data_IF_487984342900
#
_entry.id   IF_487984342900
#
_cell.length_a   1.000
_cell.length_b   1.000
_cell.length_c   1.000
_cell.angle_alpha   90.00
_cell.angle_beta   90.00
_cell.angle_gamma   90.00
#
_symmetry.space_group_name_H-M   'P 1'
#
loop_
_entity.id
_entity.type
_entity.pdbx_description
1 polymer ?
#
# COMPACT_ATOMS: atom_id res chain seq x y z
N UNK A 1 12.20 29.43 -3.47
CA UNK A 1 13.24 29.43 -2.99
C UNK A 1 14.58 29.37 -2.65
N UNK A 2 15.32 30.21 -1.86
CA UNK A 2 17.30 30.17 -2.26
C UNK A 2 17.37 28.81 -1.27
N UNK A 3 18.56 27.86 -2.36
CA UNK A 3 19.17 26.56 -1.93
C UNK A 3 20.14 26.82 -1.37
N UNK A 4 20.38 26.44 -0.35
CA UNK A 4 21.77 25.72 0.02
C UNK A 4 22.35 25.38 -0.70
N UNK A 5 21.99 24.07 -1.24
CA UNK A 5 22.50 22.93 -2.14
C UNK A 5 21.87 22.48 -2.86
N UNK A 6 21.99 22.51 -4.92
CA UNK A 6 21.07 21.76 -5.22
C UNK A 6 21.45 21.36 -6.55
N UNK A 7 21.42 19.70 -6.55
CA UNK A 7 22.06 19.50 -7.85
C UNK A 7 21.34 18.28 -8.39
N UNK A 8 21.48 18.10 -9.75
CA UNK A 8 20.78 16.90 -10.61
C UNK A 8 21.49 15.48 -9.91
N UNK A 9 20.91 14.32 -10.56
CA UNK A 9 21.68 12.71 -9.37
C UNK A 9 21.28 11.93 -10.73
N UNK A 10 21.45 11.35 -11.83
CA UNK A 10 21.73 10.01 -12.27
C UNK A 10 22.29 9.12 -11.49
N UNK A 11 21.76 7.80 -12.00
CA UNK A 11 22.46 6.49 -11.70
C UNK A 11 23.45 6.25 -12.82
N UNK A 12 24.63 6.04 -12.49
CA UNK A 12 25.91 5.45 -13.25
C UNK A 12 25.70 3.89 -12.99
N UNK A 13 25.72 3.12 -14.06
CA UNK A 13 25.97 1.80 -14.55
C UNK A 13 27.16 1.37 -13.56
N UNK A 14 26.86 0.43 -12.64
CA UNK A 14 27.71 -0.61 -12.14
C UNK A 14 27.67 -2.00 -12.35
N UNK A 15 28.25 -2.91 -11.82
CA UNK A 15 27.65 -4.31 -11.47
C UNK A 15 26.85 -4.45 -10.72
N UNK A 16 26.52 -3.94 -9.71
CA UNK A 16 25.64 -4.04 -8.98
C UNK A 16 23.82 -3.86 -9.57
N UNK A 17 24.07 -2.65 -10.52
CA UNK A 17 22.52 -2.23 -11.10
C UNK A 17 22.83 -2.47 -12.57
N UNK A 18 23.68 -3.32 -13.13
CA UNK A 18 23.39 -3.96 -14.57
C UNK A 18 22.05 -4.03 -14.92
N UNK A 19 21.51 -5.24 -14.63
CA UNK A 19 20.67 -5.35 -14.73
C UNK A 19 19.25 -4.38 -14.68
N UNK A 20 19.40 -3.36 -13.87
CA UNK A 20 18.38 -2.49 -14.52
C UNK A 20 18.75 -1.58 -15.06
N UNK A 21 19.72 -1.35 -15.97
CA UNK A 21 20.28 -0.29 -17.08
C UNK A 21 19.71 -1.98 -18.34
N UNK A 22 20.17 -3.03 -18.30
CA UNK A 22 19.45 -3.64 -19.14
C UNK A 22 18.09 -4.18 -19.29
N UNK A 23 16.90 -3.66 -18.47
CA UNK A 23 16.06 -3.83 -18.12
C UNK A 23 15.60 -2.28 -19.20
N UNK A 24 16.22 -0.88 -18.90
CA UNK A 24 15.68 -0.24 -19.43
C UNK A 24 16.46 0.53 -20.63
N UNK A 25 16.67 -0.80 -21.21
CA UNK A 25 17.40 -0.71 -22.43
C UNK A 25 18.63 0.29 -22.44
N UNK A 26 19.20 0.34 -22.02
CA UNK A 26 20.12 1.26 -21.80
C UNK A 26 20.41 2.35 -21.07
N UNK A 27 19.09 2.99 -21.58
CA UNK A 27 19.56 4.22 -20.24
C UNK A 27 19.40 4.36 -19.39
N UNK A 28 19.88 5.30 -18.67
CA UNK A 28 19.99 5.91 -17.07
C UNK A 28 18.31 5.37 -16.16
N UNK A 29 18.66 4.43 -15.47
CA UNK A 29 17.29 4.13 -14.95
C UNK A 29 16.41 5.26 -13.99
N UNK A 30 17.03 5.90 -13.48
CA UNK A 30 17.06 6.57 -12.11
C UNK A 30 17.53 8.17 -12.87
N UNK A 31 16.90 8.99 -12.59
CA UNK A 31 17.52 10.61 -12.56
C UNK A 31 16.60 11.18 -11.89
N UNK A 32 17.38 12.52 -11.42
CA UNK A 32 16.28 13.48 -10.25
C UNK A 32 17.22 14.63 -10.77
N UNK A 33 16.45 15.63 -9.43
CA UNK A 33 16.85 16.58 -9.06
C UNK A 33 16.66 16.76 -7.38
N UNK A 34 17.63 17.52 -7.09
CA UNK A 34 17.00 17.60 -5.12
C UNK A 34 17.57 19.11 -5.08
N UNK A 35 16.97 19.72 -3.82
CA UNK A 35 17.19 20.79 -3.28
C UNK A 35 17.46 20.48 -1.77
N UNK A 36 18.15 21.76 -1.26
CA UNK A 36 18.21 21.41 0.33
C UNK A 36 17.98 22.99 0.90
N UNK A 37 16.94 23.33 1.23
CA UNK A 37 16.38 24.75 1.90
C UNK A 37 17.97 25.00 2.80
N UNK A 38 17.94 26.57 3.23
CA UNK A 38 18.80 26.64 4.35
C UNK A 38 18.28 26.57 5.67
N UNK A 39 16.57 26.21 5.56
CA UNK A 39 15.63 25.48 7.12
C UNK A 39 16.39 23.83 6.61
N UNK A 40 17.02 23.84 5.83
CA UNK A 40 17.39 22.21 5.88
C UNK A 40 16.57 21.13 5.36
N UNK A 41 15.02 21.79 5.03
CA UNK A 41 14.22 21.14 4.30
C UNK A 41 14.69 20.65 2.93
N UNK A 42 14.11 19.59 2.17
CA UNK A 42 14.89 18.46 1.20
C UNK A 42 13.57 18.50 0.43
N UNK A 43 13.59 19.07 -0.88
CA UNK A 43 12.86 18.74 -2.29
C UNK A 43 13.08 18.23 -3.17
N UNK A 44 12.59 17.04 -3.78
CA UNK A 44 13.30 16.52 -4.95
C UNK A 44 11.96 15.81 -5.84
N UNK A 45 12.52 15.36 -6.95
CA UNK A 45 12.07 15.16 -8.23
C UNK A 45 13.00 13.87 -9.01
N UNK A 46 12.39 12.85 -9.01
CA UNK A 46 12.78 11.91 -10.05
C UNK A 46 11.97 11.26 -10.56
N UNK A 47 12.57 10.73 -11.77
CA UNK A 47 12.24 9.89 -12.40
C UNK A 47 12.84 8.31 -12.89
N UNK A 48 11.87 7.72 -13.36
CA UNK A 48 12.23 6.70 -13.33
C UNK A 48 12.47 6.25 -15.05
N UNK A 49 13.03 5.49 -15.67
CA UNK A 49 12.88 5.28 -16.91
C UNK A 49 11.62 4.43 -17.46
N UNK A 50 11.76 3.90 -18.43
CA UNK A 50 10.10 2.90 -18.85
C UNK A 50 11.47 1.42 -18.38
N UNK A 51 10.88 0.51 -17.95
CA UNK A 51 11.17 -0.73 -18.19
C UNK A 51 10.73 -1.85 -18.58
N UNK A 52 11.57 -2.94 -19.25
CA UNK A 52 11.03 -4.05 -19.80
C UNK A 52 12.03 -5.13 -19.41
N UNK A 53 10.95 -6.25 -18.77
CA UNK A 53 12.36 -7.47 -18.03
C UNK A 53 11.31 -8.92 -18.39
N UNK A 54 11.85 -9.83 -19.28
CA UNK A 54 11.39 -10.44 -19.67
C UNK A 54 12.34 -12.01 -19.09
N UNK A 55 11.78 -13.14 -18.40
CA UNK A 55 12.48 -14.32 -17.87
C UNK A 55 11.64 -15.14 -18.23
N UNK A 56 11.97 -16.56 -18.82
CA UNK A 56 10.83 -17.79 -19.75
C UNK A 56 9.79 -16.92 -19.88
N UNK A 57 8.83 -17.81 -19.64
CA UNK A 57 7.22 -17.02 -20.27
C UNK A 57 7.05 -15.91 -19.07
N UNK A 58 7.31 -14.91 -18.42
CA UNK A 58 7.51 -13.98 -17.62
C UNK A 58 7.57 -12.57 -18.65
N UNK A 59 6.52 -11.91 -18.65
CA UNK A 59 7.27 -10.44 -19.03
C UNK A 59 6.96 -9.63 -18.25
N UNK A 60 7.31 -9.02 -17.66
CA UNK A 60 7.12 -7.33 -16.96
C UNK A 60 7.58 -6.00 -17.59
N UNK A 61 6.14 -5.22 -18.30
CA UNK A 61 6.51 -3.59 -18.56
C UNK A 61 6.09 -2.71 -17.73
N UNK A 62 6.91 -1.85 -17.12
CA UNK A 62 6.20 -0.25 -16.53
C UNK A 62 6.58 0.46 -17.75
N UNK A 63 5.78 1.87 -17.64
CA UNK A 63 6.08 3.14 -18.58
C UNK A 63 6.94 3.73 -18.11
N UNK A 64 7.63 3.58 -16.93
CA UNK A 64 8.34 4.85 -16.00
C UNK A 64 7.87 5.08 -15.23
N UNK A 65 8.25 6.11 -14.16
CA UNK A 65 7.32 6.72 -12.87
C UNK A 65 8.18 7.98 -12.72
N UNK A 66 7.33 9.30 -12.23
CA UNK A 66 7.33 10.23 -11.89
C UNK A 66 7.33 10.56 -10.61
N UNK A 67 7.99 10.85 -9.84
CA UNK A 67 8.08 11.39 -7.72
C UNK A 67 8.58 12.90 -7.71
N UNK A 68 7.62 13.00 -6.93
CA UNK A 68 7.87 14.41 -5.51
C UNK A 68 7.87 13.54 -4.45
N UNK A 69 8.95 14.20 -3.86
CA UNK A 69 9.23 14.55 -2.30
C UNK A 69 9.49 15.80 -2.13
N UNK A 70 9.43 15.65 -0.77
CA UNK A 70 9.49 16.95 0.37
C UNK A 70 9.51 16.56 1.64
N UNK A 71 10.33 16.72 1.98
CA UNK A 71 10.70 16.58 3.54
C UNK A 71 10.97 17.94 4.64
N UNK A 72 10.35 17.84 5.08
CA UNK A 72 11.08 18.99 6.58
C UNK A 72 11.74 18.28 7.88
N UNK A 73 12.63 18.81 7.68
CA UNK A 73 13.97 17.95 8.45
C UNK A 73 13.33 18.23 9.69
N UNK A 74 12.69 19.52 10.70
CA UNK A 74 12.65 19.77 11.65
C UNK A 74 11.07 19.58 12.53
N UNK A 75 10.38 18.94 11.42
CA UNK A 75 9.00 18.00 11.98
C UNK A 75 8.85 16.66 11.67
N UNK A 76 10.23 16.23 10.97
CA UNK A 76 10.15 15.22 9.78
C UNK A 76 8.91 14.41 9.43
N UNK A 77 8.01 15.50 8.38
CA UNK A 77 6.84 15.64 8.43
C UNK A 77 7.67 15.32 6.45
N UNK A 78 6.75 14.58 6.07
CA UNK A 78 7.35 14.05 4.94
C UNK A 78 5.79 14.51 3.99
N UNK A 79 5.66 14.41 2.35
CA UNK A 79 5.10 14.27 1.60
C UNK A 79 5.85 13.40 0.30
N UNK A 80 5.09 12.58 -0.29
CA UNK A 80 5.34 12.17 -1.57
C UNK A 80 4.36 11.66 -2.34
N UNK A 81 4.49 12.25 -3.73
CA UNK A 81 3.90 12.05 -4.81
C UNK A 81 4.29 11.05 -6.29
N UNK A 82 3.84 9.80 -6.30
CA UNK A 82 3.96 9.31 -7.58
C UNK A 82 2.96 8.97 -8.51
N UNK A 83 3.65 8.61 -9.70
CA UNK A 83 3.01 8.68 -11.00
C UNK A 83 3.22 7.83 -11.92
N UNK A 84 2.53 6.62 -12.16
CA UNK A 84 3.40 5.85 -13.52
C UNK A 84 2.22 5.43 -14.34
N UNK A 85 2.50 5.46 -15.87
CA UNK A 85 0.97 5.78 -16.47
C UNK A 85 0.65 4.23 -16.46
N UNK A 86 1.30 3.09 -16.82
CA UNK A 86 1.32 1.90 -17.04
C UNK A 86 2.40 0.83 -16.37
N UNK A 87 1.79 -0.06 -15.77
CA UNK A 87 2.51 -1.49 -15.27
C UNK A 87 1.64 -2.67 -15.89
N UNK A 88 2.09 -3.54 -16.79
CA UNK A 88 1.65 -5.05 -16.88
C UNK A 88 2.54 -5.92 -16.97
N UNK A 89 2.20 -6.80 -16.13
CA UNK A 89 3.26 -8.12 -15.56
C UNK A 89 1.86 -9.08 -17.04
N UNK A 90 2.52 -9.77 -17.19
CA UNK A 90 2.02 -11.46 -18.21
C UNK A 90 2.77 -12.20 -18.36
N UNK A 91 2.27 -13.60 -18.09
CA UNK A 91 3.27 -15.03 -18.27
C UNK A 91 1.81 -16.04 -17.72
N UNK A 92 2.42 -17.19 -18.06
CA UNK A 92 1.83 -18.46 -17.55
C UNK A 92 2.25 -18.89 -16.09
N UNK A 93 1.05 -19.08 -15.48
CA UNK A 93 1.42 -19.89 -14.26
C UNK A 93 1.14 -21.45 -14.38
N UNK A 94 1.50 -22.50 -14.07
CA UNK A 94 0.87 -23.43 -13.42
C UNK A 94 -0.57 -23.77 -12.91
N UNK A 95 -0.19 -22.98 -11.65
CA UNK A 95 -1.13 -22.66 -10.24
C UNK A 95 -2.43 -21.82 -11.08
N UNK A 96 -2.10 -20.93 -11.87
CA UNK A 96 -3.36 -19.98 -12.01
C UNK A 96 -4.05 -19.72 -13.67
N UNK A 97 -5.03 -19.37 -13.84
CA UNK A 97 -5.61 -19.27 -15.01
C UNK A 97 -5.23 -17.78 -15.27
N UNK A 98 -4.88 -16.69 -14.50
CA UNK A 98 -4.29 -15.38 -15.26
C UNK A 98 -3.01 -15.45 -16.01
N UNK A 99 -3.39 -14.88 -17.44
CA UNK A 99 -1.99 -15.06 -18.01
C UNK A 99 -1.45 -13.45 -18.25
N UNK A 100 -2.26 -12.44 -17.38
CA UNK A 100 -1.85 -11.14 -17.77
C UNK A 100 -2.58 -10.24 -16.74
N UNK A 101 -2.27 -9.34 -15.66
CA UNK A 101 -2.73 -7.90 -14.98
C UNK A 101 -1.87 -6.87 -16.14
N UNK A 102 -2.95 -5.82 -15.99
CA UNK A 102 -2.56 -4.71 -16.52
C UNK A 102 -3.31 -3.81 -15.72
N UNK A 103 -2.22 -2.62 -15.38
CA UNK A 103 -2.52 -1.80 -14.74
C UNK A 103 -2.37 -0.25 -15.07
N UNK A 104 -3.36 1.03 -15.15
CA UNK A 104 -3.17 1.86 -16.26
C UNK A 104 -3.45 3.38 -15.00
N UNK A 105 -2.81 4.77 -15.41
CA UNK A 105 -3.13 5.71 -14.61
C UNK A 105 -3.12 5.60 -12.92
N UNK A 106 -1.80 4.76 -12.59
CA UNK A 106 -0.86 4.62 -11.08
C UNK A 106 -0.70 6.03 -10.73
N UNK A 107 -1.45 6.33 -9.61
CA UNK A 107 -0.78 7.66 -8.58
C UNK A 107 -0.54 7.20 -7.14
N UNK A 108 0.54 7.54 -6.03
CA UNK A 108 0.49 7.45 -5.11
C UNK A 108 0.70 8.60 -4.72
N UNK A 109 -0.42 9.10 -3.47
CA UNK A 109 0.19 10.70 -2.78
C UNK A 109 0.45 9.92 -1.28
N UNK A 110 1.40 10.43 -0.63
CA UNK A 110 1.02 10.08 0.89
C UNK A 110 1.76 11.47 1.55
N UNK A 111 1.36 11.50 3.10
CA UNK A 111 1.38 12.92 3.51
C UNK A 111 1.76 12.23 4.98
N UNK A 112 2.86 12.26 5.52
CA UNK A 112 3.27 11.33 6.76
C UNK A 112 4.15 12.59 7.95
N UNK A 113 3.80 11.82 9.27
CA UNK A 113 4.43 12.94 10.06
C UNK A 113 4.03 11.62 11.09
N UNK A 114 5.74 11.86 12.20
CA UNK A 114 6.00 11.08 13.24
C UNK A 114 4.94 11.05 14.56
N UNK A 115 4.18 10.37 14.37
CA UNK A 115 3.25 10.38 16.33
C UNK A 115 4.49 10.64 17.31
N UNK A 116 3.81 10.54 18.77
CA UNK A 116 4.32 10.72 19.61
C UNK A 116 5.55 9.36 19.93
N UNK A 117 5.21 8.73 19.23
CA UNK A 117 6.52 6.85 19.44
C UNK A 117 7.15 7.17 18.34
N UNK A 118 7.36 7.68 17.49
CA UNK A 118 7.67 7.98 16.39
C UNK A 118 7.48 7.12 15.15
N UNK A 119 6.44 6.44 14.56
CA UNK A 119 5.28 5.67 13.90
C UNK A 119 5.05 6.97 13.32
N UNK A 120 5.22 6.79 12.13
CA UNK A 120 4.65 7.49 11.17
C UNK A 120 2.88 7.68 10.49
N UNK A 121 2.31 8.74 11.07
CA UNK A 121 1.19 8.81 10.65
C UNK A 121 0.48 9.48 9.68
N UNK A 122 -0.77 9.59 9.31
CA UNK A 122 -1.41 10.84 8.25
C UNK A 122 -2.03 10.27 7.23
N UNK A 123 -1.95 10.65 5.96
CA UNK A 123 -2.29 10.42 5.07
C UNK A 123 -2.02 9.71 3.88
N UNK A 124 -2.48 8.78 2.95
CA UNK A 124 -2.09 7.60 2.30
C UNK A 124 -3.26 7.37 0.87
N UNK A 125 -3.12 7.56 -0.14
CA UNK A 125 -3.76 7.60 -1.14
C UNK A 125 -3.36 6.80 -2.78
N UNK A 126 -3.54 5.54 -3.17
CA UNK A 126 -3.45 5.01 -4.10
C UNK A 126 -4.66 5.12 -5.15
N UNK A 127 -4.47 5.55 -6.42
CA UNK A 127 -5.62 5.32 -7.04
C UNK A 127 -4.71 4.38 -8.60
N UNK A 128 -5.66 4.27 -9.27
CA UNK A 128 -5.54 3.60 -10.58
C UNK A 128 -7.17 3.99 -11.33
N UNK A 129 -6.70 4.36 -12.68
CA UNK A 129 -7.83 4.65 -13.73
C UNK A 129 -8.42 3.15 -13.83
N UNK A 130 -7.45 2.01 -14.23
CA UNK A 130 -7.67 0.88 -14.95
C UNK A 130 -6.83 -0.20 -14.11
N UNK A 131 -7.52 -1.13 -14.27
CA UNK A 131 -6.92 -2.71 -13.69
C UNK A 131 -8.07 -3.67 -14.56
N UNK A 132 -6.79 -4.35 -15.42
CA UNK A 132 -7.67 -5.54 -16.48
C UNK A 132 -6.61 -6.48 -15.91
N UNK A 133 -7.71 -7.84 -15.52
CA UNK A 133 -6.56 -9.04 -15.52
C UNK A 133 -7.53 -10.21 -16.61
N UNK A 134 -6.62 -10.76 -16.98
CA UNK A 134 -6.95 -11.35 -18.22
C UNK A 134 -6.68 -12.84 -17.90
N UNK A 135 -7.71 -13.94 -18.10
CA UNK A 135 -7.48 -15.35 -17.93
C UNK A 135 -7.63 -16.28 -19.28
N UNK A 136 -6.61 -17.42 -19.15
CA UNK A 136 -7.29 -18.50 -20.29
C UNK A 136 -8.75 -18.87 -20.60
N UNK A 137 -9.02 -19.12 -20.07
CA UNK A 137 -10.60 -19.41 -19.70
C UNK A 137 -11.49 -18.67 -19.18
N UNK A 138 -11.59 -17.32 -18.38
CA UNK A 138 -12.18 -17.09 -18.52
C UNK A 138 -12.59 -15.40 -19.24
N UNK A 139 -13.48 -15.09 -19.08
CA UNK A 139 -13.80 -13.77 -19.26
C UNK A 139 -12.79 -12.46 -18.93
N UNK A 140 -12.41 -11.72 -19.77
CA UNK A 140 -11.13 -10.66 -18.79
C UNK A 140 -12.43 -9.90 -17.60
N UNK A 141 -11.49 -9.64 -16.66
CA UNK A 141 -12.48 -8.61 -15.64
C UNK A 141 -11.47 -7.19 -15.45
N UNK A 142 -12.50 -6.37 -15.54
CA UNK A 142 -11.55 -4.62 -15.65
C UNK A 142 -12.12 -4.37 -14.11
N UNK A 143 -11.17 -3.20 -13.57
CA UNK A 143 -11.91 -2.75 -12.04
C UNK A 143 -11.30 -1.12 -12.69
N UNK A 144 -12.70 0.05 -13.07
CA UNK A 144 -12.12 1.17 -13.66
C UNK A 144 -12.26 2.50 -11.97
N UNK A 145 -11.62 3.50 -12.57
CA UNK A 145 -11.35 4.34 -11.00
C UNK A 145 -11.23 3.89 -9.66
N UNK A 146 -10.37 3.21 -9.21
CA UNK A 146 -9.98 2.60 -8.30
C UNK A 146 -9.46 3.54 -7.23
N UNK A 147 -10.01 3.58 -6.32
CA UNK A 147 -9.12 4.57 -5.18
C UNK A 147 -9.42 3.33 -4.00
N UNK A 148 -7.95 3.86 -3.02
CA UNK A 148 -7.63 3.35 -1.87
C UNK A 148 -7.08 4.44 -1.11
N UNK A 149 -7.75 4.19 -0.30
CA UNK A 149 -6.79 5.82 0.72
C UNK A 149 -6.97 5.07 2.33
N UNK A 150 -6.20 6.05 3.09
CA UNK A 150 -5.75 5.11 4.58
C UNK A 150 -5.34 6.81 5.35
N UNK A 151 -6.01 6.78 6.03
CA UNK A 151 -5.70 7.82 7.37
C UNK A 151 -5.64 7.06 8.92
N UNK A 152 -4.23 7.44 9.26
CA UNK A 152 -4.24 7.56 10.60
C UNK A 152 -3.46 8.39 11.22
N UNK A 153 -4.03 8.75 12.79
CA UNK A 153 -3.98 10.19 13.79
C UNK A 153 -3.85 9.68 14.92
N UNK A 154 -2.73 10.12 15.69
CA UNK A 154 -2.74 9.75 17.01
C UNK A 154 -3.26 11.05 17.62
N UNK A 155 -3.81 11.17 18.78
CA UNK A 155 -4.65 12.20 19.84
C UNK A 155 -4.60 11.55 21.15
N UNK A 156 -3.65 11.95 22.01
CA UNK A 156 -3.62 11.60 23.72
C UNK A 156 -3.25 10.16 23.28
N UNK A 157 -2.44 9.51 23.23
CA UNK A 157 -1.82 8.16 22.57
C UNK A 157 -2.40 7.33 22.49
N UNK A 158 -3.68 7.44 21.87
CA UNK A 158 -4.47 6.97 21.02
C UNK A 158 -4.24 6.74 19.83
N UNK A 159 -4.71 5.82 18.78
CA UNK A 159 -4.59 6.17 17.13
C UNK A 159 -6.02 5.80 16.78
N UNK A 160 -6.55 6.24 15.72
CA UNK A 160 -7.75 6.41 15.18
C UNK A 160 -7.05 5.67 14.03
N UNK A 161 -7.49 5.36 13.07
CA UNK A 161 -7.11 4.76 11.67
C UNK A 161 -8.80 4.28 10.99
N UNK A 162 -8.45 5.34 9.62
CA UNK A 162 -9.94 5.16 8.30
C UNK A 162 -9.09 4.79 7.31
N UNK A 163 -9.93 3.58 6.94
CA UNK A 163 -9.09 3.18 5.70
C UNK A 163 -11.09 3.30 4.22
N UNK A 164 -10.46 3.70 3.40
CA UNK A 164 -12.00 3.96 2.20
C UNK A 164 -11.04 3.32 1.24
N UNK A 165 -12.04 2.56 0.65
CA UNK A 165 -12.18 1.61 -0.51
C UNK A 165 -13.00 1.71 -1.71
N UNK A 166 -12.85 2.39 -2.62
CA UNK A 166 -13.88 2.42 -3.62
C UNK A 166 -13.30 2.09 -5.05
N UNK A 167 -14.55 0.76 -5.34
CA UNK A 167 -14.03 0.76 -6.96
C UNK A 167 -15.35 1.23 -7.66
N UNK A 168 -14.66 2.09 -8.42
CA UNK A 168 -16.12 2.58 -9.37
C UNK A 168 -16.54 1.80 -10.13
N UNK A 169 -16.29 1.04 -10.99
CA UNK A 169 -17.06 -0.30 -11.56
C UNK A 169 -16.29 -1.48 -12.07
N UNK A 170 -16.46 -2.09 -11.67
CA UNK A 170 -16.11 -3.73 -12.13
C UNK A 170 -17.15 -4.31 -13.30
N UNK A 171 -15.93 -4.62 -14.53
CA UNK A 171 -16.58 -4.75 -16.13
C UNK A 171 -15.86 -6.24 -15.91
N UNK A 172 -17.16 -6.74 -16.60
CA UNK A 172 -16.97 -8.17 -16.56
C UNK A 172 -17.84 -8.24 -18.35
N UNK A 173 -16.71 -9.56 -19.32
CA UNK A 173 -16.98 -9.14 -20.94
C UNK A 173 -17.82 -8.01 -21.50
N UNK A 174 -17.00 -6.76 -21.39
CA UNK A 174 -17.55 -5.26 -21.87
C UNK A 174 -18.60 -4.96 -20.96
N UNK A 175 -19.11 -5.99 -19.85
CA UNK A 175 -20.50 -5.28 -19.51
C UNK A 175 -20.00 -4.68 -18.26
N UNK A 176 -20.86 -3.26 -17.65
CA UNK A 176 -20.64 -3.66 -16.18
C UNK A 176 -21.62 -3.95 -15.15
N UNK A 177 -20.59 -4.32 -14.25
CA UNK A 177 -21.21 -5.22 -13.24
C UNK A 177 -21.57 -4.89 -11.99
N UNK A 178 -20.59 -4.30 -11.44
CA UNK A 178 -21.33 -3.43 -9.91
C UNK A 178 -20.25 -2.84 -9.64
N UNK A 179 -20.18 -1.93 -8.76
CA UNK A 179 -19.37 -0.98 -7.99
C UNK A 179 -18.93 -1.62 -6.81
N UNK A 180 -17.87 -1.21 -5.83
CA UNK A 180 -17.99 -1.23 -4.90
C UNK A 180 -17.33 -0.32 -3.61
N UNK A 181 -17.61 -0.19 -2.75
CA UNK A 181 -17.00 0.65 -1.57
C UNK A 181 -17.39 0.37 -0.50
N UNK A 182 -16.16 0.53 0.56
CA UNK A 182 -16.19 0.04 1.93
C UNK A 182 -15.08 1.16 2.48
N UNK A 183 -15.67 1.50 3.85
CA UNK A 183 -15.30 2.73 4.60
C UNK A 183 -15.21 1.82 5.93
N UNK A 184 -13.74 1.90 6.56
CA UNK A 184 -13.60 0.90 8.13
C UNK A 184 -13.33 2.13 8.71
N UNK A 185 -13.63 2.56 9.76
CA UNK A 185 -13.17 3.64 11.09
C UNK A 185 -12.89 2.84 12.10
N UNK A 186 -11.78 2.60 12.84
CA UNK A 186 -10.82 2.03 13.65
C UNK A 186 -10.50 3.50 14.71
N UNK A 187 -11.39 3.39 16.27
CA UNK A 187 -10.63 4.60 17.12
C UNK A 187 -10.49 3.58 18.37
N UNK A 188 -9.82 4.57 19.21
CA UNK A 188 -9.30 4.47 20.68
C UNK A 188 -8.29 2.91 20.55
N UNK A 189 -7.17 2.75 19.60
CA UNK A 189 -6.18 2.10 19.63
C UNK A 189 -5.37 2.07 20.84
N UNK A 190 -5.00 1.50 21.56
CA UNK A 190 -3.12 2.00 22.10
C UNK A 190 -2.28 2.29 21.13
N UNK A 191 -1.52 3.32 21.19
CA UNK A 191 -0.42 3.47 20.05
C UNK A 191 0.38 2.65 20.68
N UNK A 192 1.51 2.61 21.72
CA UNK A 192 2.12 1.52 21.83
C UNK A 192 1.76 -0.12 21.73
N UNK A 193 0.85 -0.73 21.95
CA UNK A 193 0.32 -1.96 21.67
C UNK A 193 -0.26 -2.23 20.23
N UNK A 194 -0.47 -0.93 18.88
CA UNK A 194 -0.83 -0.93 17.83
C UNK A 194 1.02 -1.03 17.57
N UNK A 195 1.73 -0.64 17.19
CA UNK A 195 2.93 -0.32 17.37
C UNK A 195 3.49 -1.85 17.53
N UNK A 196 3.73 -2.70 18.48
CA UNK A 196 4.02 -3.92 18.90
C UNK A 196 3.82 -4.82 17.97
N UNK A 197 2.09 -4.68 17.62
CA UNK A 197 1.46 -5.58 16.75
C UNK A 197 2.06 -5.34 15.15
N UNK A 198 2.71 -4.02 14.66
CA UNK A 198 2.84 -4.15 13.48
C UNK A 198 4.20 -4.48 13.20
N UNK A 199 5.44 -4.16 14.07
CA UNK A 199 6.80 -4.84 14.56
C UNK A 199 6.61 -6.01 14.07
N UNK A 200 6.38 -6.79 15.04
CA UNK A 200 5.68 -8.46 14.87
C UNK A 200 5.13 -8.85 13.31
N UNK A 201 4.06 -8.29 13.01
CA UNK A 201 3.48 -8.56 11.42
C UNK A 201 4.59 -7.99 10.41
N UNK A 202 5.40 -6.99 10.62
CA UNK A 202 6.31 -6.37 9.66
C UNK A 202 8.04 -7.62 9.34
N UNK A 203 7.98 -8.11 10.87
CA UNK A 203 9.26 -9.20 10.73
C UNK A 203 8.68 -10.50 10.26
N UNK A 204 7.32 -11.25 10.47
CA UNK A 204 6.84 -12.11 9.80
C UNK A 204 6.78 -11.87 8.41
N UNK A 205 6.83 -10.87 7.65
CA UNK A 205 6.14 -10.53 6.12
C UNK A 205 7.76 -10.33 5.70
N UNK A 206 8.57 -9.97 6.43
CA UNK A 206 10.25 -10.10 5.63
C UNK A 206 10.67 -11.17 5.79
N UNK A 207 10.31 -12.09 6.62
CA UNK A 207 10.68 -13.37 6.60
C UNK A 207 10.16 -14.41 5.62
N UNK A 208 8.55 -14.35 5.46
CA UNK A 208 7.76 -14.48 4.01
C UNK A 208 8.80 -14.19 3.25
N UNK A 209 9.02 -12.84 2.62
CA UNK A 209 9.48 -12.20 1.76
C UNK A 209 10.92 -13.12 1.53
N UNK A 210 11.62 -13.54 2.48
CA UNK A 210 12.86 -14.35 1.73
C UNK A 210 13.18 -15.84 1.72
N UNK A 211 11.68 -16.05 2.14
CA UNK A 211 11.33 -17.49 1.72
C UNK A 211 11.21 -18.23 0.39
N UNK A 212 11.69 -17.28 -0.63
CA UNK A 212 11.30 -17.66 -2.14
C UNK A 212 10.25 -18.01 -2.30
N UNK A 213 9.05 -17.50 -1.50
CA UNK A 213 7.81 -18.08 -2.13
C UNK A 213 7.60 -20.14 -1.25
N UNK A 214 7.87 -20.29 -0.56
CA UNK A 214 8.18 -20.95 0.02
C UNK A 214 7.12 -21.16 1.47
N UNK A 215 6.86 -19.92 1.65
CA UNK A 215 5.77 -19.57 3.00
C UNK A 215 4.75 -18.80 2.11
N UNK A 216 3.08 -19.09 1.89
CA UNK A 216 2.08 -17.99 1.34
C UNK A 216 1.66 -17.27 2.57
N UNK A 217 1.93 -17.38 3.52
CA UNK A 217 1.45 -16.60 4.84
C UNK A 217 2.09 -16.22 5.86
N UNK A 218 2.26 -14.56 6.23
CA UNK A 218 3.42 -14.84 7.20
C UNK A 218 3.46 -15.76 8.02
N UNK A 219 4.39 -16.13 9.06
CA UNK A 219 4.70 -17.18 9.81
C UNK A 219 5.10 -16.69 11.39
N UNK A 220 4.08 -16.57 12.36
CA UNK A 220 4.95 -16.16 13.83
C UNK A 220 5.54 -16.89 14.84
N UNK A 221 6.39 -16.92 15.41
CA UNK A 221 6.60 -17.81 16.20
C UNK A 221 6.11 -18.06 17.21
N UNK A 222 6.62 -18.92 18.39
CA UNK A 222 5.49 -18.49 19.46
C UNK A 222 5.69 -17.67 20.63
N UNK A 223 7.21 -17.22 20.82
CA UNK A 223 7.44 -15.92 21.40
C UNK A 223 6.28 -14.43 20.46
N UNK A 224 6.23 -14.76 19.33
CA UNK A 224 5.46 -13.62 18.58
C UNK A 224 4.03 -13.40 18.68
N UNK A 225 3.81 -14.78 18.94
CA UNK A 225 2.09 -15.50 19.21
C UNK A 225 1.88 -14.76 20.47
N UNK A 226 2.44 -14.67 21.88
CA UNK A 226 2.65 -14.28 22.81
C UNK A 226 2.86 -12.74 23.18
N UNK A 227 3.43 -12.00 21.61
CA UNK A 227 3.26 -10.70 22.04
C UNK A 227 2.15 -10.15 21.45
N UNK A 228 1.78 -10.72 20.32
CA UNK A 228 0.35 -10.64 19.60
C UNK A 228 -0.83 -10.80 20.43
N UNK A 229 -0.91 -11.83 21.28
CA UNK A 229 -1.77 -12.04 21.85
C UNK A 229 -1.92 -10.28 23.26
N UNK A 230 -0.75 -10.61 23.88
CA UNK A 230 -0.84 -9.41 25.16
C UNK A 230 -0.79 -8.32 24.23
N UNK A 231 -0.81 -8.08 22.91
CA UNK A 231 -1.07 -6.68 22.61
C UNK A 231 -2.20 -6.51 22.20
N UNK A 232 -2.93 -7.77 21.41
CA UNK A 232 -3.98 -7.24 22.03
C UNK A 232 -5.46 -7.17 22.94
N UNK A 233 -4.93 -8.06 24.23
CA UNK A 233 -5.23 -7.29 25.27
C UNK A 233 -5.44 -5.99 25.83
N UNK A 234 -4.03 -5.47 25.59
CA UNK A 234 -3.95 -4.50 25.71
C UNK A 234 -4.69 -3.30 24.79
N UNK A 235 -5.25 -3.54 23.55
CA UNK A 235 -5.80 -2.56 22.70
C UNK A 235 -7.09 -3.11 22.83
N UNK A 236 -7.73 -4.15 23.52
CA UNK A 236 -9.19 -4.04 24.12
C UNK A 236 -9.20 -3.70 25.10
N UNK A 237 -8.27 -3.63 26.34
CA UNK A 237 -8.57 -2.14 27.63
C UNK A 237 -8.84 -0.84 27.17
N UNK A 238 -8.83 -0.48 26.22
CA UNK A 238 -8.94 0.58 25.83
C UNK A 238 -9.96 0.64 25.13
N UNK A 239 -11.00 -0.18 25.05
CA UNK A 239 -12.38 -0.06 24.85
C UNK A 239 -12.77 0.47 23.28
N UNK A 240 -11.67 0.00 22.45
CA UNK A 240 -11.88 0.30 20.74
C UNK A 240 -12.82 -0.01 19.93
N UNK A 241 -13.23 1.26 19.32
CA UNK A 241 -14.70 0.88 18.27
C UNK A 241 -14.28 0.98 17.12
N UNK A 242 -15.11 -0.22 16.24
CA UNK A 242 -14.68 -0.52 14.56
C UNK A 242 -16.39 -0.26 14.14
N UNK A 243 -16.06 0.67 13.31
CA UNK A 243 -16.93 0.80 12.36
C UNK A 243 -17.21 0.85 10.79
N UNK A 244 -18.00 -0.19 9.85
CA UNK A 244 -17.88 -0.13 8.71
C UNK A 244 -18.81 0.37 8.27
N UNK A 245 -18.79 1.63 7.66
CA UNK A 245 -19.89 2.38 7.30
C UNK A 245 -19.71 3.54 6.00
N UNK A 246 -19.60 3.53 4.77
CA UNK A 246 -20.43 1.98 4.36
C UNK A 246 -19.92 1.09 4.12
N UNK A 247 -20.36 0.16 3.59
CA UNK A 247 -20.13 -0.95 2.54
C UNK A 247 -21.37 -0.85 1.84
N UNK A 248 -20.84 -0.94 0.58
CA UNK A 248 -21.78 -0.43 -0.55
C UNK A 248 -22.17 -1.21 -2.42
N UNK A 249 -22.73 -1.71 -2.16
CA UNK A 249 -22.68 -2.42 -3.74
C UNK A 249 -23.50 -1.96 -4.51
N UNK A 250 -22.84 -1.41 -5.53
CA UNK A 250 -24.11 -0.91 -6.21
C UNK A 250 -23.92 -1.85 -7.93
N UNK A 251 -25.17 -2.15 -8.15
CA UNK A 251 -25.46 -2.73 -9.69
C UNK A 251 -26.13 -2.12 -10.33
N UNK A 252 -26.56 -2.62 -11.57
CA UNK A 252 -27.53 -1.95 -12.57
C UNK A 252 -28.99 -1.89 -12.35
N UNK A 253 -29.30 -2.77 -11.03
CA UNK A 253 -30.80 -2.48 -10.99
C UNK A 253 -30.66 -2.25 -9.13
N UNK A 254 -29.79 -1.48 -8.40
CA UNK A 254 -29.92 -0.97 -7.55
C UNK A 254 -28.26 -0.76 -6.55
N UNK A 255 -28.30 -0.14 -5.38
CA UNK A 255 -27.50 0.02 -4.28
C UNK A 255 -27.62 -0.78 -3.21
N UNK A 256 -27.25 -1.47 -2.94
CA UNK A 256 -27.38 -2.81 -1.26
C UNK A 256 -26.16 -1.73 -0.52
N UNK A 257 -26.72 -1.92 0.56
CA UNK A 257 -25.42 -0.66 1.59
C UNK A 257 -26.05 -1.73 3.30
N UNK A 258 -24.55 -1.70 3.91
CA UNK A 258 -24.35 -2.23 5.20
C UNK A 258 -23.83 -1.25 5.98
N UNK A 259 -24.09 -1.41 7.19
CA UNK A 259 -23.25 -0.87 8.00
C UNK A 259 -23.20 -1.26 9.52
N UNK A 260 -21.98 -1.18 10.20
CA UNK A 260 -21.64 -1.89 11.19
C UNK A 260 -21.43 -1.30 12.19
N UNK A 261 -21.59 -0.84 13.38
CA UNK A 261 -20.78 -0.26 14.51
C UNK A 261 -20.72 -1.39 15.69
N UNK A 262 -19.45 -1.52 16.29
CA UNK A 262 -19.07 -2.38 17.20
C UNK A 262 -17.91 -1.93 18.13
N UNK A 263 -18.32 -1.88 19.29
CA UNK A 263 -17.65 -1.28 20.85
C UNK A 263 -17.45 -2.82 20.80
N UNK A 264 -16.09 -2.71 21.40
CA UNK A 264 -15.18 -3.63 21.76
C UNK A 264 -14.82 -3.74 22.96
N UNK A 265 -14.68 -4.65 23.66
CA UNK A 265 -14.40 -4.66 25.60
C UNK A 265 -13.44 -5.83 25.54
N UNK A 266 -12.79 -5.52 26.60
CA UNK A 266 -11.96 -7.23 27.12
C UNK A 266 -12.71 -8.10 27.79
N UNK A 267 -12.21 -9.09 27.01
CA UNK A 267 -13.70 -10.09 27.41
C UNK A 267 -12.59 -10.83 28.73
N UNK A 268 -13.42 -11.51 29.62
CA UNK A 268 -12.62 -12.10 30.90
C UNK A 268 -12.13 -13.13 30.94
N UNK A 269 -11.34 -13.88 29.97
CA UNK A 269 -10.89 -14.83 29.56
C UNK A 269 -10.56 -14.77 28.15
N UNK A 270 -9.36 -15.53 28.03
CA UNK A 270 -9.12 -15.15 26.27
C UNK A 270 -8.58 -16.69 25.96
N UNK A 271 -9.19 -17.50 26.89
CA UNK A 271 -8.55 -18.81 26.45
C UNK A 271 -9.80 -19.79 26.42
N UNK A 272 -10.71 -19.20 25.11
CA UNK A 272 -12.25 -20.04 24.86
C UNK A 272 -11.25 -20.80 23.12
N UNK A 273 -11.27 -22.36 24.10
CA UNK A 273 -11.62 -23.44 23.02
C UNK A 273 -12.81 -23.02 21.85
N UNK A 274 -12.89 -23.16 20.84
CA UNK A 274 -13.74 -22.82 19.73
C UNK A 274 -14.24 -24.43 19.77
N UNK A 275 -15.46 -24.43 20.31
CA UNK A 275 -16.04 -25.61 20.11
C UNK A 275 -16.97 -25.64 18.73
#
# INVERSE_FOLDING_TARGET
MPAMVASDFALEETPAVKEWFAAAKGVTPLTGHYSVSYAKNITGKFNLAPVEVAKGDTNLSVSGMTGNVEYATGTKHGVVDLKTDKLVLSGQSENSDIVSMALQGITLTSDLTPASNDMYVGNQKLTFKDWTITSKEKPPVQFKDTTIAVDVAEANSLLGAKMALDFGMINVQAKDMAGLKLAIDVQKLDSKAFTALNDVYEAASRRMMQSKGEEQTPQFTPEEQQILKTNVELLLAGNPTLAVSPLEVRTANGTSTFNLNLDLAKPASMDGEAT
#
